data_IF_283760148013
#
_entry.id   IF_283760148013
#
_cell.length_a   1.000
_cell.length_b   1.000
_cell.length_c   1.000
_cell.angle_alpha   90.00
_cell.angle_beta   90.00
_cell.angle_gamma   90.00
#
_symmetry.space_group_name_H-M   'P 1'
#
loop_
_entity.id
_entity.type
_entity.pdbx_description
1 polymer ?
#
# COMPACT_ATOMS: atom_id res chain seq x y z
N UNK A 1 16.80 6.30 -13.57
CA UNK A 1 17.56 5.62 -13.64
C UNK A 1 16.63 4.11 -12.42
N UNK A 2 16.26 3.10 -13.33
CA UNK A 2 15.60 1.86 -12.89
C UNK A 2 16.60 0.99 -12.59
N UNK A 3 16.32 0.58 -11.22
CA UNK A 3 17.26 -0.69 -10.70
C UNK A 3 16.93 -1.86 -11.92
N UNK A 4 16.06 -2.18 -12.07
CA UNK A 4 15.99 -2.82 -13.57
C UNK A 4 15.02 -2.61 -14.76
N UNK A 5 15.20 -2.96 -15.63
CA UNK A 5 14.40 -3.03 -16.76
C UNK A 5 12.81 -3.45 -16.65
N UNK A 6 12.76 -4.75 -15.96
CA UNK A 6 11.45 -5.03 -15.63
C UNK A 6 10.60 -4.30 -14.29
N UNK A 7 11.27 -3.01 -14.29
CA UNK A 7 10.97 -1.97 -13.73
C UNK A 7 10.01 -1.07 -13.82
N UNK A 8 9.65 -1.45 -15.31
CA UNK A 8 9.09 -0.41 -16.71
C UNK A 8 7.49 -0.81 -16.00
N UNK A 9 7.16 -2.23 -15.94
CA UNK A 9 5.79 -3.17 -15.39
C UNK A 9 5.07 -2.29 -14.21
N UNK A 10 5.77 -2.09 -12.99
CA UNK A 10 4.78 -1.71 -12.47
C UNK A 10 4.87 -0.15 -12.47
N UNK A 11 5.31 0.72 -13.19
CA UNK A 11 5.30 2.14 -13.46
C UNK A 11 3.87 2.48 -14.18
N UNK A 12 4.24 1.14 -15.20
CA UNK A 12 2.98 1.08 -15.95
C UNK A 12 1.25 1.13 -15.78
N UNK A 13 1.62 -0.14 -14.83
CA UNK A 13 0.35 -0.05 -14.02
C UNK A 13 0.16 0.88 -12.99
N UNK A 14 0.78 1.59 -12.79
CA UNK A 14 0.34 3.16 -11.58
C UNK A 14 -0.08 4.16 -12.18
N UNK A 15 0.70 4.61 -13.71
CA UNK A 15 0.29 5.45 -14.62
C UNK A 15 -1.14 5.18 -15.30
N UNK A 16 -1.62 3.41 -15.74
CA UNK A 16 -2.48 3.49 -16.15
C UNK A 16 -4.11 3.40 -14.96
N UNK A 17 -3.59 3.27 -13.73
CA UNK A 17 -4.64 3.71 -12.13
C UNK A 17 -4.82 4.98 -12.04
N UNK A 18 -3.56 6.32 -12.43
CA UNK A 18 -3.88 7.18 -11.87
C UNK A 18 -4.77 7.93 -13.84
N UNK A 19 -4.13 7.61 -14.71
CA UNK A 19 -5.20 8.18 -15.88
C UNK A 19 -6.33 7.74 -16.11
N UNK A 20 -6.79 6.20 -15.51
CA UNK A 20 -8.22 5.77 -15.67
C UNK A 20 -9.12 6.33 -13.97
N UNK A 21 -8.05 6.67 -13.16
CA UNK A 21 -8.53 7.43 -11.82
C UNK A 21 -9.52 8.70 -12.42
N UNK A 22 -8.59 9.37 -12.74
CA UNK A 22 -8.92 10.69 -13.66
C UNK A 22 -10.03 10.71 -14.89
N UNK A 23 -10.08 9.83 -15.24
CA UNK A 23 -11.08 9.25 -16.15
C UNK A 23 -12.28 9.59 -16.00
N UNK A 24 -12.24 8.67 -14.46
CA UNK A 24 -13.31 7.71 -13.94
C UNK A 24 -14.20 9.19 -13.46
N UNK A 25 -13.36 10.05 -12.77
CA UNK A 25 -13.88 11.57 -11.84
C UNK A 25 -13.87 12.79 -12.64
N UNK A 26 -13.50 12.85 -14.26
CA UNK A 26 -13.69 13.91 -14.93
C UNK A 26 -15.10 14.65 -14.92
N UNK A 27 -14.84 15.61 -14.41
CA UNK A 27 -16.11 16.48 -14.44
C UNK A 27 -16.75 16.29 -16.49
N UNK A 28 -17.90 16.19 -15.98
CA UNK A 28 -18.79 16.32 -17.70
C UNK A 28 -18.21 15.20 -18.48
N UNK A 29 -17.22 14.20 -18.24
CA UNK A 29 -17.54 12.70 -19.17
C UNK A 29 -18.40 12.43 -18.95
N UNK A 30 -19.26 11.86 -19.78
CA UNK A 30 -20.61 11.01 -19.77
C UNK A 30 -20.23 9.47 -20.68
N UNK A 31 -19.66 8.78 -19.88
CA UNK A 31 -19.47 7.59 -20.23
C UNK A 31 -20.35 6.75 -19.92
N UNK A 32 -20.87 5.41 -21.63
CA UNK A 32 -21.67 4.41 -21.08
C UNK A 32 -21.62 3.40 -20.10
N UNK A 33 -22.40 3.30 -19.38
CA UNK A 33 -22.32 2.22 -18.27
C UNK A 33 -21.30 1.04 -18.45
N UNK A 34 -21.62 0.45 -19.67
CA UNK A 34 -20.72 -0.58 -19.86
C UNK A 34 -18.92 -0.12 -19.64
N UNK A 35 -19.01 0.77 -20.54
CA UNK A 35 -17.79 1.44 -20.91
C UNK A 35 -16.84 1.92 -19.24
N UNK A 36 -17.96 2.24 -18.35
CA UNK A 36 -17.59 3.13 -16.80
C UNK A 36 -17.85 1.83 -16.06
N UNK A 37 -17.96 0.42 -16.37
CA UNK A 37 -17.58 -1.36 -15.74
C UNK A 37 -16.69 -1.44 -15.97
N UNK A 38 -16.09 -1.38 -16.90
CA UNK A 38 -15.00 -2.15 -17.25
C UNK A 38 -13.93 -0.97 -17.15
N UNK A 39 -13.78 0.39 -16.96
CA UNK A 39 -12.63 1.07 -16.18
C UNK A 39 -12.93 0.68 -14.57
N UNK A 40 -14.25 0.68 -13.93
CA UNK A 40 -13.86 -0.13 -12.73
C UNK A 40 -13.50 -1.21 -12.53
N UNK A 41 -13.48 -2.06 -13.45
CA UNK A 41 -12.54 -3.25 -13.23
C UNK A 41 -11.02 -3.61 -13.18
N UNK A 42 -11.03 -2.56 -13.99
CA UNK A 42 -9.30 -2.46 -14.51
C UNK A 42 -8.79 -1.57 -13.47
N UNK A 43 -9.35 -0.46 -12.91
CA UNK A 43 -9.09 0.18 -11.49
C UNK A 43 -9.13 -0.77 -9.86
N UNK A 44 -9.83 -1.66 -10.07
CA UNK A 44 -9.94 -2.75 -8.73
C UNK A 44 -8.57 -3.32 -9.15
N UNK A 45 -8.21 -4.11 -10.49
CA UNK A 45 -7.06 -4.71 -10.95
C UNK A 45 -6.14 -4.01 -10.49
N UNK A 46 -5.93 -2.75 -10.70
CA UNK A 46 -4.92 -2.07 -10.83
C UNK A 46 -4.24 -1.32 -9.32
N UNK A 47 -5.45 -1.48 -8.61
CA UNK A 47 -5.44 -1.07 -6.79
C UNK A 47 -4.69 -2.24 -6.45
N UNK A 48 -5.35 -3.38 -6.59
CA UNK A 48 -4.68 -4.77 -6.17
C UNK A 48 -3.23 -4.86 -6.60
N UNK A 49 -2.67 -4.68 -7.56
CA UNK A 49 -1.58 -4.03 -8.27
C UNK A 49 -0.55 -3.06 -7.37
N UNK A 50 -1.54 -2.18 -6.96
CA UNK A 50 -0.66 -1.11 -6.20
C UNK A 50 -0.23 -1.87 -5.38
N UNK A 51 -1.27 -2.72 -3.96
CA UNK A 51 -0.82 -3.24 -3.23
C UNK A 51 0.31 -3.99 -2.70
N UNK A 52 0.20 -4.96 -4.35
CA UNK A 52 1.84 -5.69 -4.52
C UNK A 52 2.61 -5.37 -4.62
N UNK A 53 2.51 -3.94 -5.64
CA UNK A 53 3.72 -3.37 -5.67
C UNK A 53 4.39 -2.56 -4.85
N UNK A 54 3.26 -2.30 -3.92
CA UNK A 54 4.27 -1.63 -2.44
C UNK A 54 4.95 -2.42 -1.33
N UNK A 55 4.52 -3.63 -1.56
CA UNK A 55 5.06 -5.03 -0.84
C UNK A 55 6.60 -4.96 -1.10
N UNK A 56 6.73 -5.35 -2.98
CA UNK A 56 8.05 -5.37 -3.88
C UNK A 56 8.55 -4.11 -3.56
N UNK A 57 8.21 -2.86 -3.31
CA UNK A 57 9.47 -2.11 -3.31
C UNK A 57 9.89 -1.83 -2.08
N UNK A 58 8.89 -1.94 -0.24
CA UNK A 58 9.60 -2.24 0.19
C UNK A 58 11.00 -3.30 0.83
N UNK A 59 10.95 -4.37 -0.30
CA UNK A 59 12.24 -5.20 -0.24
C UNK A 59 12.96 -5.13 -1.28
N UNK A 60 12.98 -4.74 -2.76
CA UNK A 60 13.46 -4.30 -3.79
C UNK A 60 12.45 -2.93 -3.98
N UNK A 61 13.75 -1.97 -3.83
CA UNK A 61 13.54 -0.38 -4.30
C UNK A 61 14.00 -0.57 -6.07
N UNK A 62 12.60 0.24 -6.79
CA UNK A 62 12.71 0.42 -8.30
C UNK A 62 13.51 1.03 -9.08
N UNK A 63 13.68 2.35 -7.83
CA UNK A 63 15.01 3.22 -8.42
C UNK A 63 16.27 2.90 -8.17
N UNK A 64 17.45 3.08 -8.83
CA UNK A 64 18.84 3.16 -8.00
C UNK A 64 19.00 3.98 -6.89
N UNK A 65 18.62 5.43 -7.10
CA UNK A 65 18.86 6.33 -6.48
C UNK A 65 17.62 6.24 -4.57
N UNK A 66 17.95 6.71 -3.75
CA UNK A 66 17.10 6.69 -2.67
C UNK A 66 15.92 7.98 -3.00
N UNK A 67 16.21 9.05 -3.25
CA UNK A 67 15.15 10.24 -3.31
C UNK A 67 14.44 9.39 -4.60
N UNK A 68 14.18 8.81 -5.61
CA UNK A 68 13.61 8.87 -6.46
C UNK A 68 12.66 7.72 -6.01
N UNK A 69 12.93 6.76 -4.92
CA UNK A 69 12.17 5.67 -4.04
C UNK A 69 11.04 6.63 -3.41
N UNK A 70 12.09 7.25 -2.69
CA UNK A 70 10.91 8.06 -1.65
C UNK A 70 9.63 8.66 -2.37
N UNK A 71 10.07 9.76 -3.65
CA UNK A 71 8.77 10.23 -4.37
C UNK A 71 7.83 9.16 -4.56
N UNK A 72 8.42 7.84 -5.34
CA UNK A 72 7.96 6.73 -5.67
C UNK A 72 6.92 6.24 -4.56
N UNK A 73 7.24 6.37 -3.27
CA UNK A 73 6.80 5.83 -2.18
C UNK A 73 5.39 6.15 -1.81
N UNK A 74 5.75 7.71 -2.00
CA UNK A 74 3.80 8.38 -2.48
C UNK A 74 3.13 8.31 -3.68
N UNK A 75 4.06 8.03 -4.99
CA UNK A 75 2.76 7.19 -5.93
C UNK A 75 2.21 5.94 -4.99
N UNK A 76 2.90 5.04 -4.33
CA UNK A 76 2.23 3.77 -4.10
C UNK A 76 1.54 4.39 -2.61
N UNK A 77 1.92 4.93 -2.14
CA UNK A 77 0.66 5.56 -1.42
C UNK A 77 -0.40 5.97 -1.73
N UNK A 78 -0.79 6.78 -2.81
CA UNK A 78 -1.79 7.27 -3.40
C UNK A 78 -2.47 5.81 -3.88
N UNK A 79 -1.73 4.64 -4.65
CA UNK A 79 -2.51 3.67 -5.09
C UNK A 79 -3.15 2.68 -4.05
N UNK A 80 -2.55 2.88 -2.93
CA UNK A 80 -2.55 1.57 -2.05
C UNK A 80 -3.49 2.15 -1.04
N UNK A 81 -3.95 3.30 -0.97
CA UNK A 81 -4.63 3.86 -0.10
C UNK A 81 -4.12 4.03 1.68
N UNK A 82 -2.96 3.95 1.90
CA UNK A 82 -2.44 3.75 2.74
C UNK A 82 -0.53 4.38 3.09
N UNK A 83 -0.03 4.96 3.91
CA UNK A 83 1.06 5.41 4.19
C UNK A 83 2.21 4.16 3.71
N UNK A 84 2.98 4.01 2.13
CA UNK A 84 4.27 2.88 2.48
C UNK A 84 4.67 2.90 3.88
N UNK A 85 5.23 3.57 4.16
CA UNK A 85 6.17 3.84 5.55
C UNK A 85 5.86 2.57 6.38
N UNK A 86 4.28 2.56 6.78
CA UNK A 86 3.73 1.59 7.39
C UNK A 86 3.95 0.01 7.66
N UNK A 87 4.34 -0.14 6.52
CA UNK A 87 4.87 -1.73 6.31
C UNK A 87 6.22 -1.98 7.03
N UNK A 88 6.87 -0.97 7.74
CA UNK A 88 7.95 -0.92 8.53
C UNK A 88 7.83 -1.85 9.37
N UNK A 89 6.52 -1.70 10.40
CA UNK A 89 5.93 -2.41 11.81
C UNK A 89 5.72 -3.42 11.83
N UNK A 90 4.51 -3.53 11.02
CA UNK A 90 3.70 -4.39 10.64
C UNK A 90 4.41 -5.99 9.92
N UNK A 91 4.45 -5.27 8.76
CA UNK A 91 4.96 -6.28 7.52
C UNK A 91 6.74 -6.65 7.84
N UNK A 92 7.44 -5.76 8.32
CA UNK A 92 8.73 -6.04 8.37
C UNK A 92 9.70 -6.64 9.71
N UNK A 93 9.01 -6.04 10.61
CA UNK A 93 9.37 -6.07 12.34
C UNK A 93 8.65 -6.95 13.09
N UNK A 94 7.46 -7.07 12.26
CA UNK A 94 6.69 -8.48 12.69
C UNK A 94 6.22 -9.60 11.65
N UNK A 95 5.56 -9.48 11.06
CA UNK A 95 5.34 -10.65 10.24
C UNK A 95 6.73 -11.65 9.38
N UNK A 96 7.69 -10.64 8.89
CA UNK A 96 8.55 -11.16 8.23
C UNK A 96 9.69 -11.56 9.73
N UNK A 97 9.97 -10.82 10.71
CA UNK A 97 10.89 -11.51 11.66
C UNK A 97 10.08 -12.74 12.45
N UNK A 98 9.38 -12.80 12.40
CA UNK A 98 8.34 -13.81 13.18
C UNK A 98 7.22 -14.35 12.95
N UNK A 99 7.65 -14.83 11.80
CA UNK A 99 6.63 -15.75 11.07
C UNK A 99 5.96 -16.62 11.41
N UNK A 100 4.52 -16.28 11.59
CA UNK A 100 3.35 -17.39 12.33
C UNK A 100 3.92 -17.38 13.72
N UNK A 101 4.76 -16.88 13.89
CA UNK A 101 4.84 -16.52 15.79
C UNK A 101 4.05 -16.08 16.77
N UNK A 102 4.11 -16.17 17.67
CA UNK A 102 3.56 -15.09 18.28
C UNK A 102 3.56 -13.89 18.39
N UNK A 103 4.68 -13.35 18.14
CA UNK A 103 4.68 -12.10 18.00
C UNK A 103 4.47 -11.78 16.09
N UNK A 104 4.18 -11.96 15.36
CA UNK A 104 3.34 -11.81 14.16
C UNK A 104 2.09 -11.52 14.50
N UNK A 105 1.79 -10.31 14.52
CA UNK A 105 0.42 -9.89 14.12
C UNK A 105 -0.59 -10.02 13.36
N UNK A 106 0.19 -10.52 12.12
CA UNK A 106 -0.68 -10.91 11.04
C UNK A 106 0.10 -12.71 10.81
N UNK A 107 -0.25 -13.13 11.58
CA UNK A 107 0.10 -14.61 11.67
C UNK A 107 -1.81 -15.06 11.27
N UNK A 108 -1.90 -16.28 10.07
CA UNK A 108 -2.84 -16.34 9.80
C UNK A 108 -3.65 -17.38 10.66
N UNK A 109 -2.61 -18.45 11.54
CA UNK A 109 -3.38 -18.58 12.85
C UNK A 109 -4.86 -17.53 13.57
N UNK A 110 -4.88 -16.41 13.26
CA UNK A 110 -5.58 -15.81 13.93
C UNK A 110 -6.98 -15.72 13.42
N UNK A 111 -7.43 -16.49 12.25
CA UNK A 111 -8.79 -16.53 11.37
C UNK A 111 -8.75 -18.14 11.86
N UNK A 112 -9.72 -18.23 12.46
CA UNK A 112 -9.98 -20.15 12.81
C UNK A 112 -11.32 -20.49 12.22
N UNK A 113 -12.18 -19.68 11.39
CA UNK A 113 -13.00 -20.30 11.43
C UNK A 113 -13.73 -21.81 10.65
N UNK A 114 -14.66 -22.37 10.67
CA UNK A 114 -14.30 -23.68 10.54
C UNK A 114 -14.51 -23.63 8.37
N UNK A 115 -14.52 -22.10 7.99
CA UNK A 115 -14.93 -22.39 6.48
C UNK A 115 -13.54 -21.59 6.08
N UNK A 116 -12.75 -21.66 5.26
CA UNK A 116 -11.63 -21.17 4.56
C UNK A 116 -12.04 -19.82 3.66
N UNK A 117 -13.06 -19.78 3.49
CA UNK A 117 -14.02 -17.92 2.72
C UNK A 117 -13.57 -17.63 3.96
N UNK A 118 -14.48 -17.64 5.61
CA UNK A 118 -14.48 -16.59 5.99
C UNK A 118 -13.46 -16.46 6.75
N UNK A 119 -12.13 -17.25 6.65
CA UNK A 119 -11.20 -16.90 7.03
C UNK A 119 -10.44 -15.57 5.91
N UNK A 120 -10.41 -15.88 4.54
CA UNK A 120 -10.29 -14.65 4.00
C UNK A 120 -10.73 -13.63 4.03
N UNK A 121 -12.37 -13.47 4.26
CA UNK A 121 -13.30 -12.32 4.18
C UNK A 121 -12.59 -11.44 5.57
N UNK A 122 -12.87 -11.91 6.17
CA UNK A 122 -12.28 -11.47 8.23
C UNK A 122 -11.40 -11.15 8.41
N UNK A 123 -10.33 -12.24 8.27
CA UNK A 123 -8.62 -12.11 8.52
C UNK A 123 -7.85 -10.85 8.51
N UNK A 124 -8.92 -9.92 7.55
CA UNK A 124 -8.06 -8.28 7.61
C UNK A 124 -8.56 -7.67 9.01
N UNK A 125 -10.11 -7.99 9.24
CA UNK A 125 -10.77 -7.69 10.43
C UNK A 125 -10.20 -7.92 12.02
N UNK A 126 -9.56 -9.08 11.58
CA UNK A 126 -9.04 -9.49 12.88
C UNK A 126 -7.95 -9.11 13.02
N UNK A 127 -7.01 -8.64 12.18
CA UNK A 127 -5.48 -8.28 12.58
C UNK A 127 -5.40 -7.30 12.54
N UNK A 128 -5.95 -6.01 11.73
CA UNK A 128 -6.19 -4.93 11.30
C UNK A 128 -5.88 -3.70 12.87
N UNK A 129 -6.27 -4.15 13.53
CA UNK A 129 -5.98 -3.33 15.06
C UNK A 129 -4.97 -3.25 15.93
N UNK A 130 -4.39 -4.72 15.97
CA UNK A 130 -3.01 -5.22 15.93
C UNK A 130 -1.81 -4.56 15.18
N UNK A 131 -2.13 -4.36 13.98
CA UNK A 131 -1.78 -3.57 13.36
C UNK A 131 -1.60 -2.26 13.29
N UNK A 132 -2.44 -1.75 13.56
CA UNK A 132 -2.70 0.09 13.91
C UNK A 132 -2.00 0.41 15.09
N UNK A 133 -2.37 -0.53 16.33
CA UNK A 133 -1.74 0.04 16.91
C UNK A 133 0.19 -0.13 16.89
N UNK A 134 0.49 -1.34 16.67
CA UNK A 134 2.19 -1.27 16.18
C UNK A 134 2.69 0.02 15.53
N UNK A 135 1.73 -0.04 14.49
CA UNK A 135 2.21 1.68 13.60
C UNK A 135 1.90 2.78 14.17
N UNK A 136 1.41 2.44 15.03
CA UNK A 136 1.38 4.05 16.35
C UNK A 136 2.76 3.60 17.13
N UNK A 137 2.30 3.15 18.11
CA UNK A 137 3.59 2.84 18.54
C UNK A 137 5.08 2.99 17.75
N UNK A 138 5.14 2.38 16.86
CA UNK A 138 6.34 2.73 16.12
C UNK A 138 6.78 3.86 15.35
N UNK A 139 5.68 4.98 14.78
CA UNK A 139 5.62 6.37 14.18
C UNK A 139 5.76 6.79 16.05
N UNK A 140 5.65 6.81 16.92
CA UNK A 140 5.16 7.79 18.45
C UNK A 140 7.44 7.53 18.46
N UNK A 141 7.54 6.16 18.64
CA UNK A 141 8.97 6.00 18.85
C UNK A 141 10.30 6.50 18.16
N UNK A 142 9.70 6.85 16.54
CA UNK A 142 10.60 7.08 15.83
C UNK A 142 10.72 8.52 14.95
N UNK A 143 9.98 9.08 15.91
CA UNK A 143 10.04 10.78 15.55
C UNK A 143 11.04 10.58 16.46
N UNK A 144 11.62 10.68 17.40
CA UNK A 144 12.99 10.93 18.20
C UNK A 144 14.00 9.69 17.17
N UNK A 145 14.16 8.72 17.44
CA UNK A 145 15.23 7.64 17.50
C UNK A 145 15.46 8.04 15.33
N UNK A 146 14.68 8.15 14.34
CA UNK A 146 14.58 7.92 13.03
C UNK A 146 13.85 8.79 12.44
N UNK A 147 14.03 10.59 12.70
CA UNK A 147 12.98 11.39 11.85
C UNK A 147 13.21 11.24 10.31
N UNK A 148 14.32 10.14 9.99
CA UNK A 148 14.06 10.21 8.39
C UNK A 148 13.14 10.03 7.89
N UNK A 149 12.35 8.54 8.53
CA UNK A 149 11.76 7.85 8.06
C UNK A 149 10.06 8.59 8.74
N UNK A 150 9.97 9.24 9.77
CA UNK A 150 8.77 9.77 10.43
C UNK A 150 8.81 11.08 9.65
N UNK A 151 9.56 11.99 8.96
CA UNK A 151 9.52 12.83 7.81
C UNK A 151 8.95 12.01 6.72
N UNK A 152 9.20 11.15 6.36
CA UNK A 152 8.68 10.32 4.72
C UNK A 152 6.98 9.97 5.24
N UNK A 153 7.02 9.52 6.67
CA UNK A 153 5.61 8.74 6.80
C UNK A 153 4.93 9.94 6.81
N UNK A 154 4.92 11.30 7.03
CA UNK A 154 4.18 12.44 7.54
C UNK A 154 3.97 12.82 5.60
N UNK A 155 4.96 12.59 5.20
CA UNK A 155 4.83 12.99 4.03
C UNK A 155 3.60 12.25 2.75
N UNK A 156 4.13 11.00 3.09
CA UNK A 156 2.46 10.19 2.50
C UNK A 156 1.35 10.33 3.29
N UNK A 157 1.09 10.51 3.78
CA UNK A 157 0.15 10.70 4.76
C UNK A 157 -0.58 12.05 4.50
N UNK A 158 0.55 12.96 4.65
CA UNK A 158 -0.47 14.52 4.16
C UNK A 158 -0.58 14.52 2.29
N UNK A 159 -0.12 13.84 1.69
CA UNK A 159 -0.25 13.84 0.02
C UNK A 159 -1.45 12.77 0.04
N UNK A 160 -1.68 11.60 1.09
CA UNK A 160 -2.97 10.78 0.92
C UNK A 160 -4.11 11.47 1.78
N UNK A 161 -4.21 12.51 2.22
CA UNK A 161 -4.99 13.95 3.16
C UNK A 161 -5.92 14.13 1.82
N UNK A 162 -4.72 15.08 0.81
CA UNK A 162 -4.87 16.26 0.24
C UNK A 162 -5.83 15.92 -1.20
N UNK A 163 -5.75 14.06 -1.45
CA UNK A 163 -6.46 13.81 -2.65
C UNK A 163 -7.58 13.27 -2.13
N UNK A 164 -7.60 13.09 -0.79
CA UNK A 164 -9.25 12.28 -0.47
C UNK A 164 -10.05 13.94 0.26
N UNK A 165 -9.63 14.82 -0.05
CA UNK A 165 -10.74 16.11 0.48
C UNK A 165 -10.95 16.53 -1.13
#
# INVERSE_FOLDING_TARGET
MLRFRADLRPLGFNALYFALSALAFWPGLALPLAVRVVIFAVLCVTSFQGAVQTHNAVHSPVFKTRWMNKIYQVVLTLTYGHPVSSYVPGHNLSHHKHTQKLKDIMRTSKARFRWNLLNGLFFFFLVTPGIMAADLAYTKSTRRTNPRWFRQAKIEMAALQIVQV
#
